data_IF_483558817979
#
_entry.id   IF_483558817979
#
_cell.length_a   1.000
_cell.length_b   1.000
_cell.length_c   1.000
_cell.angle_alpha   90.00
_cell.angle_beta   90.00
_cell.angle_gamma   90.00
#
_symmetry.space_group_name_H-M   'P 1'
#
loop_
_entity.id
_entity.type
_entity.pdbx_description
1 polymer ?
#
# COMPACT_ATOMS: atom_id res chain seq x y z
N UNK A 1 -0.64 -32.65 -18.30
CA UNK A 1 -1.93 -31.98 -18.29
C UNK A 1 -1.37 -30.74 -16.87
N UNK A 2 -1.11 -29.60 -17.32
CA UNK A 2 -0.70 -28.81 -16.89
C UNK A 2 -2.17 -27.81 -16.89
N UNK A 3 -2.37 -27.26 -15.41
CA UNK A 3 -3.55 -26.41 -15.24
C UNK A 3 -3.34 -25.12 -15.88
N UNK A 4 -3.69 -24.53 -16.88
CA UNK A 4 -3.30 -23.42 -17.55
C UNK A 4 -4.21 -22.37 -16.37
N UNK A 5 -3.54 -22.06 -15.35
CA UNK A 5 -4.61 -21.14 -14.38
C UNK A 5 -4.52 -19.69 -14.65
N UNK A 6 -5.02 -19.65 -15.53
CA UNK A 6 -5.98 -17.96 -15.71
C UNK A 6 -5.64 -16.95 -14.42
N UNK A 7 -5.18 -15.99 -14.71
CA UNK A 7 -4.84 -15.09 -13.48
C UNK A 7 -6.56 -14.46 -13.47
N UNK A 8 -6.91 -14.86 -11.82
CA UNK A 8 -8.13 -14.02 -11.62
C UNK A 8 -8.31 -12.30 -11.37
N UNK A 9 -9.45 -11.82 -12.07
CA UNK A 9 -9.83 -10.21 -11.57
C UNK A 9 -9.41 -10.34 -10.05
N UNK A 10 -9.20 -9.15 -10.13
CA UNK A 10 -8.92 -8.71 -8.20
C UNK A 10 -10.19 -8.74 -8.10
N UNK A 11 -10.37 -9.23 -6.37
CA UNK A 11 -11.88 -8.94 -6.06
C UNK A 11 -12.06 -7.63 -5.57
N UNK A 12 -13.56 -6.86 -5.72
CA UNK A 12 -13.94 -5.77 -5.00
C UNK A 12 -13.61 -5.60 -3.84
N UNK A 13 -13.72 -6.69 -2.91
CA UNK A 13 -13.60 -6.56 -1.51
C UNK A 13 -12.08 -6.85 -1.60
N UNK A 14 -11.17 -7.55 -2.00
CA UNK A 14 -9.79 -7.52 -2.22
C UNK A 14 -9.18 -5.95 -1.87
N UNK A 15 -9.55 -5.28 -2.57
CA UNK A 15 -9.35 -4.03 -3.25
C UNK A 15 -9.65 -3.40 -2.08
N UNK A 16 -10.90 -3.16 -1.77
CA UNK A 16 -12.00 -2.36 -0.24
C UNK A 16 -10.62 -2.88 0.91
N UNK A 17 -10.37 -4.21 1.35
CA UNK A 17 -9.77 -4.05 2.70
C UNK A 17 -8.08 -3.45 2.37
N UNK A 18 -7.99 -3.63 1.57
CA UNK A 18 -6.58 -2.85 1.71
C UNK A 18 -6.68 -1.58 2.07
N UNK A 19 -7.29 -0.91 0.83
CA UNK A 19 -7.67 0.90 0.99
C UNK A 19 -8.22 0.55 2.29
N UNK A 20 -8.92 -0.25 3.13
CA UNK A 20 -9.12 0.36 4.53
C UNK A 20 -8.13 0.22 5.38
N UNK A 21 -7.17 -0.92 5.35
CA UNK A 21 -5.53 -0.98 5.97
C UNK A 21 -4.71 0.58 5.75
N UNK A 22 -4.84 1.34 4.83
CA UNK A 22 -4.09 2.36 4.34
C UNK A 22 -4.79 3.53 4.25
N UNK A 23 -6.20 3.61 4.73
CA UNK A 23 -6.99 4.74 5.09
C UNK A 23 -6.48 4.91 6.72
N UNK A 24 -7.04 3.68 7.50
CA UNK A 24 -6.74 3.22 8.82
C UNK A 24 -4.95 4.33 9.31
N UNK A 25 -3.90 3.47 8.45
CA UNK A 25 -2.64 4.10 8.62
C UNK A 25 -2.74 5.39 8.38
N UNK A 26 -3.35 6.09 7.02
CA UNK A 26 -2.77 7.51 6.82
C UNK A 26 -3.79 8.45 8.08
N UNK A 27 -5.02 8.19 8.66
CA UNK A 27 -5.42 8.79 9.29
C UNK A 27 -4.46 8.99 10.88
N UNK A 28 -3.50 7.38 11.19
CA UNK A 28 -3.09 7.59 12.52
C UNK A 28 -1.57 8.69 12.27
N UNK A 29 -0.94 8.61 10.76
CA UNK A 29 -0.28 9.61 10.65
C UNK A 29 -0.42 11.04 10.87
N UNK A 30 -1.54 10.65 10.29
CA UNK A 30 -2.12 12.81 10.28
C UNK A 30 -2.45 12.73 11.83
N UNK A 31 -3.27 12.29 12.51
CA UNK A 31 -3.69 12.58 13.82
C UNK A 31 -2.71 12.34 15.02
N UNK A 32 -1.75 11.32 14.83
CA UNK A 32 -0.46 10.68 15.91
C UNK A 32 0.85 11.10 15.54
N UNK A 33 1.69 12.30 14.85
CA UNK A 33 2.74 11.95 14.23
C UNK A 33 3.75 11.79 14.66
N UNK A 34 3.07 12.49 16.21
CA UNK A 34 4.87 12.25 17.11
C UNK A 34 5.40 10.90 16.96
N UNK A 35 4.62 9.63 16.90
CA UNK A 35 5.00 8.56 17.29
C UNK A 35 5.80 8.20 15.69
N UNK A 36 6.10 8.64 14.86
CA UNK A 36 6.21 8.41 13.73
C UNK A 36 7.66 9.67 12.90
N UNK A 37 7.60 10.77 14.10
CA UNK A 37 8.42 11.61 13.26
C UNK A 37 9.86 11.38 13.91
N UNK A 38 10.43 10.64 15.34
CA UNK A 38 11.62 10.08 15.51
C UNK A 38 12.22 9.06 14.72
N UNK A 39 11.25 7.99 13.29
CA UNK A 39 11.61 7.51 12.61
C UNK A 39 12.36 8.19 11.82
N UNK A 40 11.94 9.20 11.37
CA UNK A 40 12.70 10.32 9.51
C UNK A 40 14.15 10.33 9.90
N UNK A 41 14.68 9.56 8.80
CA UNK A 41 16.19 10.09 9.27
C UNK A 41 16.55 11.41 9.37
N UNK A 42 17.26 11.92 9.97
CA UNK A 42 17.87 13.31 10.03
C UNK A 42 17.67 14.35 8.54
N UNK A 43 18.63 13.53 7.92
CA UNK A 43 18.99 14.38 6.76
C UNK A 43 17.90 14.91 5.81
N UNK A 44 16.77 13.87 5.75
CA UNK A 44 15.50 14.51 5.48
C UNK A 44 15.36 15.69 5.69
N UNK A 45 15.18 16.40 6.21
CA UNK A 45 14.91 17.82 6.92
C UNK A 45 13.55 17.39 7.65
N UNK A 46 12.58 18.37 8.00
CA UNK A 46 11.43 18.37 8.78
C UNK A 46 10.95 17.09 8.58
N UNK A 47 11.16 16.09 9.97
CA UNK A 47 10.42 14.93 10.01
C UNK A 47 8.88 14.76 10.13
N UNK A 48 7.92 16.00 10.54
CA UNK A 48 6.67 16.07 10.31
C UNK A 48 6.69 16.13 9.42
N UNK A 49 6.63 16.93 8.04
CA UNK A 49 6.67 16.98 6.50
C UNK A 49 6.16 15.58 6.07
N UNK A 50 7.08 14.53 6.28
CA UNK A 50 7.03 13.44 5.83
C UNK A 50 6.23 12.53 6.39
N UNK A 51 5.93 13.06 7.67
CA UNK A 51 4.84 11.98 8.20
C UNK A 51 3.32 12.15 7.95
N UNK A 52 3.26 13.65 7.62
CA UNK A 52 2.33 14.12 7.02
C UNK A 52 2.02 13.80 5.68
N UNK A 53 2.82 14.09 4.71
CA UNK A 53 3.03 13.75 3.81
C UNK A 53 2.75 12.34 2.99
N UNK A 54 3.86 11.16 3.90
CA UNK A 54 2.73 9.79 3.73
C UNK A 54 2.05 9.87 4.44
N UNK A 55 1.24 10.06 5.37
CA UNK A 55 -0.32 10.09 5.69
C UNK A 55 -1.27 10.34 4.55
N UNK A 56 -0.71 11.64 4.14
CA UNK A 56 -1.95 12.09 2.25
C UNK A 56 -1.66 11.23 1.49
N UNK A 57 -0.39 10.69 1.19
CA UNK A 57 -0.04 9.96 0.34
C UNK A 57 -1.00 8.27 0.27
N UNK A 58 -0.98 7.80 1.57
CA UNK A 58 -2.02 6.77 1.82
C UNK A 58 -2.93 6.62 2.01
N UNK A 59 -3.78 8.04 2.06
CA UNK A 59 -5.17 7.87 2.13
C UNK A 59 -5.59 8.43 0.52
N UNK A 60 -4.60 8.95 -0.39
CA UNK A 60 -4.69 8.91 -1.66
C UNK A 60 -4.89 7.31 -2.54
N UNK A 61 -3.83 6.67 -1.93
CA UNK A 61 -4.05 5.22 -2.36
C UNK A 61 -4.71 4.88 -2.11
N UNK A 62 -5.69 4.87 -0.76
CA UNK A 62 -6.82 4.29 -0.51
C UNK A 62 -7.66 4.10 -1.39
N UNK A 63 -8.13 6.27 -1.57
CA UNK A 63 -9.40 6.56 -2.54
C UNK A 63 -9.21 5.82 -4.22
N UNK A 64 -7.69 5.53 -4.30
CA UNK A 64 -7.56 5.54 -5.66
C UNK A 64 -8.17 4.02 -5.76
N UNK A 65 -7.92 3.16 -4.76
CA UNK A 65 -8.64 1.80 -5.08
C UNK A 65 -9.84 1.08 -5.08
N UNK A 66 -10.48 2.54 -4.94
CA UNK A 66 -12.31 2.25 -4.75
C UNK A 66 -12.77 2.15 -6.33
N UNK A 67 -12.28 3.53 -7.31
CA UNK A 67 -12.49 3.15 -8.64
C UNK A 67 -12.06 2.03 -9.56
N UNK A 68 -12.62 1.16 -10.24
CA UNK A 68 -11.62 0.57 -11.05
C UNK A 68 -10.75 0.64 -12.10
N UNK A 69 -11.20 2.60 -12.77
CA UNK A 69 -10.18 2.93 -13.79
C UNK A 69 -8.82 3.31 -13.03
N UNK A 70 -8.76 3.63 -11.44
CA UNK A 70 -7.23 4.11 -10.91
C UNK A 70 -7.07 2.71 -10.15
N UNK A 71 -7.33 1.86 -10.06
CA UNK A 71 -7.31 0.69 -9.02
C UNK A 71 -5.94 0.39 -9.49
N UNK A 72 -5.91 0.04 -10.58
CA UNK A 72 -4.38 -0.15 -11.18
C UNK A 72 -3.06 0.66 -10.46
N UNK A 73 -3.03 1.56 -10.94
CA UNK A 73 -2.53 2.76 -10.39
C UNK A 73 -2.27 2.90 -9.03
N UNK A 74 -3.40 3.01 -8.32
CA UNK A 74 -3.61 2.82 -6.28
C UNK A 74 -2.73 2.13 -5.93
N UNK A 75 -3.04 1.25 -6.38
CA UNK A 75 -2.87 -0.25 -6.19
C UNK A 75 -0.77 -0.05 -6.20
N UNK A 76 -0.43 -0.13 -6.84
CA UNK A 76 0.77 0.25 -7.58
C UNK A 76 1.82 1.06 -6.81
N UNK A 77 0.88 2.37 -6.39
CA UNK A 77 1.43 3.56 -5.89
C UNK A 77 1.43 2.88 -4.70
N UNK A 78 0.36 1.99 -3.67
CA UNK A 78 0.53 1.48 -3.00
C UNK A 78 1.61 0.41 -2.18
N UNK A 79 1.97 -0.47 -3.58
CA UNK A 79 3.01 -0.98 -3.22
C UNK A 79 4.66 -0.18 -3.23
N UNK A 80 4.27 0.45 -3.41
CA UNK A 80 5.71 1.60 -3.52
C UNK A 80 6.21 2.06 -2.25
N UNK A 81 4.83 3.04 -1.81
CA UNK A 81 4.83 3.74 -0.47
C UNK A 81 4.96 2.81 0.79
N UNK A 82 4.36 1.67 0.67
CA UNK A 82 4.93 0.46 1.38
C UNK A 82 6.29 0.02 1.35
N UNK A 83 6.84 -0.22 0.31
CA UNK A 83 8.46 -0.30 0.04
C UNK A 83 9.22 1.16 0.53
N UNK A 84 8.56 2.32 0.54
CA UNK A 84 9.33 3.56 0.85
C UNK A 84 9.42 3.51 2.33
N UNK A 85 8.13 3.03 3.07
CA UNK A 85 8.00 3.41 4.03
C UNK A 85 8.90 2.20 5.24
N UNK A 86 9.41 1.42 4.36
CA UNK A 86 10.09 0.15 5.21
C UNK A 86 11.63 0.24 6.15
N UNK A 87 12.53 1.02 5.90
CA UNK A 87 13.66 1.76 6.40
C UNK A 87 12.77 2.62 7.83
N UNK A 88 11.63 3.41 7.92
CA UNK A 88 11.25 4.03 9.09
C UNK A 88 10.48 2.44 9.87
N UNK A 89 10.33 1.45 9.66
CA UNK A 89 9.34 0.58 10.32
C UNK A 89 10.53 -0.01 11.37
N UNK A 90 11.20 -0.51 10.13
CA UNK A 90 12.72 -1.05 10.86
C UNK A 90 13.79 -0.27 11.95
N UNK A 91 13.70 1.13 12.02
CA UNK A 91 14.17 2.02 12.91
C UNK A 91 13.34 1.90 13.86
N UNK A 92 11.46 1.78 13.95
CA UNK A 92 10.84 1.44 14.85
C UNK A 92 11.11 0.50 15.55
N UNK A 93 11.71 -1.11 14.96
CA UNK A 93 11.60 -2.01 15.73
C UNK A 93 12.81 -2.16 16.23
N UNK A 94 14.11 -1.28 15.97
CA UNK A 94 15.38 -1.23 16.35
C UNK A 94 15.15 -0.59 17.51
N UNK A 95 14.40 0.48 17.62
CA UNK A 95 14.48 2.13 18.98
C UNK A 95 13.88 0.43 20.32
N UNK A 96 12.55 0.18 20.03
CA UNK A 96 11.66 -1.03 21.08
C UNK A 96 13.00 -1.51 21.57
N UNK A 97 14.29 -2.20 20.60
CA UNK A 97 14.79 -2.88 22.19
C UNK A 97 15.43 -2.45 23.14
N UNK A 98 15.83 -1.23 22.96
CA UNK A 98 16.44 -0.15 23.89
C UNK A 98 15.79 0.07 25.31
N UNK A 99 15.73 -0.88 26.17
CA UNK A 99 15.53 -0.07 27.48
C UNK A 99 14.51 0.36 28.14
N UNK A 100 13.48 0.18 27.66
CA UNK A 100 12.06 0.88 28.51
C UNK A 100 10.99 -0.49 29.26
N UNK A 101 10.82 -0.77 30.01
CA UNK A 101 9.61 -1.26 30.59
C UNK A 101 8.43 -0.78 30.41
N UNK A 102 7.62 -1.82 30.12
CA UNK A 102 5.91 -1.47 29.32
C UNK A 102 5.68 -1.01 27.99
N UNK A 103 6.81 -1.77 27.02
CA UNK A 103 7.15 -1.52 26.08
C UNK A 103 6.27 -2.51 25.11
N UNK A 104 5.94 -3.68 25.79
CA UNK A 104 5.54 -5.56 25.01
C UNK A 104 4.80 -5.40 23.91
N UNK A 105 3.45 -4.64 24.08
CA UNK A 105 2.59 -4.21 22.87
C UNK A 105 3.37 -3.69 21.77
N UNK A 106 3.77 -2.90 22.16
CA UNK A 106 4.28 -1.53 21.06
C UNK A 106 6.05 -2.45 20.55
N UNK A 107 6.07 -3.27 21.05
CA UNK A 107 7.60 -3.72 20.62
C UNK A 107 7.05 -4.87 19.88
N UNK A 108 5.58 -5.92 20.07
CA UNK A 108 5.17 -6.85 19.67
C UNK A 108 4.63 -6.10 17.96
N UNK A 109 3.87 -5.16 18.03
CA UNK A 109 3.56 -4.11 16.78
C UNK A 109 4.91 -3.89 16.14
N UNK A 110 5.61 -3.17 16.47
CA UNK A 110 6.99 -2.88 15.53
C UNK A 110 7.82 -3.84 14.99
N UNK A 111 7.52 -5.22 15.57
CA UNK A 111 8.56 -6.60 15.18
C UNK A 111 7.39 -6.85 14.17
N UNK A 112 6.38 -6.66 14.39
CA UNK A 112 5.33 -7.93 13.19
C UNK A 112 4.71 -7.31 11.90
N UNK A 113 5.46 -6.14 12.19
CA UNK A 113 4.90 -5.20 11.25
C UNK A 113 6.25 -5.47 10.11
N UNK A 114 7.07 -5.85 10.37
CA UNK A 114 8.25 -6.09 9.25
C UNK A 114 7.93 -7.58 8.97
N UNK A 115 7.82 -8.78 9.06
CA UNK A 115 6.74 -9.75 8.47
C UNK A 115 5.69 -9.36 7.66
N UNK A 116 5.00 -8.75 8.16
CA UNK A 116 3.46 -8.15 7.31
C UNK A 116 3.64 -7.42 6.56
N UNK A 117 5.00 -6.58 6.56
CA UNK A 117 5.26 -5.94 5.27
C UNK A 117 5.31 -6.51 3.42
N UNK A 118 5.32 -7.67 3.92
CA UNK A 118 5.70 -8.39 2.47
C UNK A 118 4.57 -8.93 2.02
N UNK A 119 4.17 -9.26 3.03
CA UNK A 119 2.37 -10.24 2.44
C UNK A 119 1.65 -8.60 1.96
N UNK A 120 1.64 -7.39 2.55
CA UNK A 120 1.00 -6.34 2.07
C UNK A 120 1.46 -5.62 0.72
N UNK A 121 2.92 -5.91 0.59
CA UNK A 121 3.39 -5.36 -1.01
C UNK A 121 2.91 -6.79 -1.75
N UNK A 122 2.95 -7.83 -1.39
CA UNK A 122 2.93 -8.99 -2.33
C UNK A 122 1.26 -8.90 -2.59
N UNK A 123 0.36 -8.47 -1.72
CA UNK A 123 -1.52 -8.20 -1.56
C UNK A 123 -1.47 -7.09 -3.13
N UNK A 124 -0.91 -6.06 -2.52
CA UNK A 124 -0.93 -4.64 -3.56
C UNK A 124 -0.61 -4.90 -4.73
N UNK A 125 0.18 -5.79 -5.42
CA UNK A 125 0.66 -6.19 -6.42
C UNK A 125 -0.22 -6.93 -7.16
N UNK A 126 -0.95 -7.86 -6.32
CA UNK A 126 -2.00 -9.05 -6.68
C UNK A 126 -3.02 -7.97 -6.88
N UNK A 127 -3.82 -6.92 -6.42
CA UNK A 127 -5.09 -6.50 -6.83
C UNK A 127 -4.46 -5.65 -7.88
N UNK A 128 -2.97 -4.95 -8.20
CA UNK A 128 -2.89 -4.47 -9.21
C UNK A 128 -2.93 -5.32 -10.65
N UNK A 129 -2.47 -6.62 -10.90
CA UNK A 129 -2.45 -7.33 -11.73
C UNK A 129 -3.98 -7.73 -11.80
N UNK A 130 -4.98 -8.05 -10.85
CA UNK A 130 -6.28 -8.30 -11.33
C UNK A 130 -6.98 -7.19 -12.00
N UNK A 131 -6.87 -5.98 -11.49
CA UNK A 131 -7.19 -4.44 -12.15
C UNK A 131 -6.98 -4.81 -13.42
N UNK A 132 -5.91 -4.92 -14.26
CA UNK A 132 -5.38 -5.15 -15.22
C UNK A 132 -6.11 -5.96 -16.33
N UNK A 133 -6.34 -7.28 -15.45
CA UNK A 133 -7.29 -8.22 -16.12
C UNK A 133 -8.67 -7.56 -16.49
N UNK A 134 -9.33 -7.22 -15.23
CA UNK A 134 -10.89 -6.65 -15.15
C UNK A 134 -10.76 -4.87 -16.18
N UNK A 135 -9.97 -4.57 -16.75
CA UNK A 135 -9.85 -3.53 -17.83
C UNK A 135 -10.47 -4.17 -19.27
N UNK A 136 -11.58 -3.81 -19.92
CA UNK A 136 -11.86 -4.52 -21.24
C UNK A 136 -10.89 -4.42 -22.10
N UNK A 137 -9.92 -5.37 -22.66
CA UNK A 137 -9.88 -5.26 -24.05
C UNK A 137 -10.09 -3.82 -24.69
N UNK A 138 -9.37 -3.04 -24.86
CA UNK A 138 -10.34 -2.06 -25.47
C UNK A 138 -10.73 -2.21 -26.73
N UNK A 139 -12.00 -2.36 -27.19
CA UNK A 139 -12.91 -2.47 -28.08
C UNK A 139 -12.12 -2.38 -29.62
N UNK A 140 -12.13 -3.44 -30.06
CA UNK A 140 -11.57 -4.00 -31.12
C UNK A 140 -12.53 -4.03 -32.09
N UNK A 141 -13.79 -3.56 -32.05
CA UNK A 141 -14.76 -3.49 -32.60
C UNK A 141 -14.90 -2.45 -33.90
N UNK A 142 -15.00 -3.24 -35.02
CA UNK A 142 -15.83 -2.25 -36.25
C UNK A 142 -15.11 -1.22 -36.68
N UNK A 143 -14.65 -1.18 -37.93
CA UNK A 143 -14.73 -0.19 -39.25
C UNK A 143 -13.42 -0.65 -40.13
N UNK A 144 -13.77 -1.37 -40.96
CA UNK A 144 -13.36 -1.33 -42.28
C UNK A 144 -13.59 -2.94 -43.12
N UNK A 145 -14.75 -3.02 -42.98
CA UNK A 145 -15.71 -3.72 -44.20
C UNK A 145 -16.58 -2.42 -44.85
N UNK A 146 -15.76 -2.09 -45.19
CA UNK A 146 -16.34 -1.20 -46.57
C UNK A 146 -15.01 -0.87 -47.62
N UNK A 147 -14.86 -1.68 -48.58
CA UNK A 147 -14.82 -1.34 -49.93
C UNK A 147 -14.58 -2.64 -50.95
N UNK A 148 -15.99 -1.92 -51.94
CA UNK A 148 -16.26 -2.78 -53.22
C UNK A 148 -15.74 -3.24 -53.65
#
# INVERSE_FOLDING_TARGET
MTPSSRPRPASPASAAVLGSVLALSGVLHLVVPRVYEPLIPRPLGSPRAWVLGSGVAELACAAALVPTRTRYAGALASAALLVAVFPGNVTMALRTRRGAPGLTARRVVAWGRLPLQVPLVGWALAVARGARVAAPAGTSTLGAGANR
#
